data_IF_320671400311
#
_entry.id   IF_320671400311
#
_cell.length_a   1.000
_cell.length_b   1.000
_cell.length_c   1.000
_cell.angle_alpha   90.00
_cell.angle_beta   90.00
_cell.angle_gamma   90.00
#
_symmetry.space_group_name_H-M   'P 1'
#
loop_
_entity.id
_entity.type
_entity.pdbx_description
1 polymer ?
#
# COMPACT_ATOMS: atom_id res chain seq x y z
N UNK A 1 6.72 63.18 -20.07
CA UNK A 1 6.41 61.74 -20.73
C UNK A 1 7.14 60.85 -19.92
N UNK A 2 6.60 60.19 -18.59
CA UNK A 2 6.38 58.97 -18.29
C UNK A 2 6.19 57.52 -18.70
N UNK A 3 7.06 56.84 -18.72
CA UNK A 3 6.56 55.52 -19.56
C UNK A 3 6.67 54.45 -18.49
N UNK A 4 5.87 54.21 -18.43
CA UNK A 4 5.43 52.99 -17.24
C UNK A 4 5.75 51.77 -18.00
N UNK A 5 6.68 51.30 -17.81
CA UNK A 5 7.47 49.78 -17.81
C UNK A 5 6.57 48.80 -17.02
N UNK A 6 5.35 47.98 -17.31
CA UNK A 6 5.15 46.92 -16.84
C UNK A 6 5.66 45.70 -16.59
N UNK A 7 5.95 45.37 -15.73
CA UNK A 7 7.06 43.60 -15.37
C UNK A 7 6.08 42.91 -14.96
N UNK A 8 6.07 41.58 -16.22
CA UNK A 8 5.15 40.75 -16.62
C UNK A 8 5.87 39.99 -15.74
N UNK A 9 5.94 39.07 -14.58
CA UNK A 9 5.91 38.17 -14.22
C UNK A 9 5.99 36.38 -14.43
N UNK A 10 6.68 35.88 -14.72
CA UNK A 10 6.15 34.52 -15.59
C UNK A 10 5.55 33.72 -14.15
N UNK A 11 4.50 33.30 -14.58
CA UNK A 11 4.24 32.19 -13.58
C UNK A 11 4.49 30.73 -13.93
N UNK A 12 5.06 30.07 -13.26
CA UNK A 12 5.73 28.97 -13.57
C UNK A 12 4.88 27.80 -12.53
N UNK A 13 4.12 27.15 -13.81
CA UNK A 13 3.41 26.13 -14.02
C UNK A 13 3.79 25.38 -13.39
N UNK A 14 4.64 24.79 -12.12
CA UNK A 14 4.99 23.68 -11.86
C UNK A 14 4.20 22.40 -12.54
N UNK A 15 4.97 21.75 -13.30
CA UNK A 15 4.71 20.65 -13.77
C UNK A 15 4.56 19.22 -13.08
N UNK A 16 3.33 19.25 -12.67
CA UNK A 16 3.29 17.81 -11.84
C UNK A 16 4.10 16.40 -12.74
N UNK A 17 4.75 16.12 -11.42
CA UNK A 17 5.84 15.29 -12.38
C UNK A 17 4.48 13.90 -12.16
N UNK A 18 3.91 13.04 -13.23
CA UNK A 18 2.83 12.19 -13.56
C UNK A 18 3.71 10.85 -13.32
N UNK A 19 4.80 10.84 -12.30
CA UNK A 19 5.44 10.08 -12.33
C UNK A 19 4.64 8.94 -10.99
N UNK A 20 4.09 7.51 -11.82
CA UNK A 20 3.17 6.76 -10.73
C UNK A 20 4.19 6.10 -9.97
N UNK A 21 3.92 6.40 -8.81
CA UNK A 21 4.59 6.02 -7.11
C UNK A 21 4.32 4.50 -7.02
N UNK A 22 4.87 3.36 -7.16
CA UNK A 22 4.58 2.01 -6.71
C UNK A 22 4.58 1.13 -5.43
N UNK A 23 4.26 0.52 -5.33
CA UNK A 23 4.37 0.00 -3.70
C UNK A 23 4.82 -1.63 -3.86
N UNK A 24 5.03 -2.47 -3.02
CA UNK A 24 5.31 -3.35 -2.55
C UNK A 24 4.97 -3.68 -1.28
N UNK A 25 4.62 -5.15 -0.94
CA UNK A 25 4.11 -5.27 0.32
C UNK A 25 4.42 -6.83 0.48
N UNK A 26 5.36 -7.05 2.06
CA UNK A 26 6.06 -7.68 2.46
C UNK A 26 5.77 -8.71 3.61
N UNK A 27 4.80 -9.38 3.45
CA UNK A 27 4.53 -10.30 5.06
C UNK A 27 5.68 -11.24 5.26
N UNK A 28 5.95 -10.74 6.19
CA UNK A 28 6.93 -12.32 7.11
C UNK A 28 6.36 -12.61 8.24
N UNK A 29 6.23 -14.17 8.55
CA UNK A 29 5.46 -15.26 9.12
C UNK A 29 4.59 -16.33 9.10
N UNK A 30 5.30 -17.21 9.66
CA UNK A 30 4.85 -18.65 9.40
C UNK A 30 3.49 -18.61 10.09
N UNK A 31 3.09 -17.80 11.06
CA UNK A 31 1.74 -17.84 11.30
C UNK A 31 0.28 -17.81 10.22
N UNK A 32 0.91 -16.75 9.51
CA UNK A 32 -0.13 -16.38 8.37
C UNK A 32 0.03 -17.45 7.69
N UNK A 33 1.05 -18.32 7.18
CA UNK A 33 1.27 -19.08 5.88
C UNK A 33 0.31 -20.96 6.20
N UNK A 34 0.94 -20.60 7.81
CA UNK A 34 -0.14 -21.28 8.45
C UNK A 34 -1.96 -21.70 8.70
N UNK A 35 -1.74 -20.41 8.57
CA UNK A 35 -3.50 -20.09 8.48
C UNK A 35 -3.92 -20.07 10.24
N UNK A 36 -2.89 -20.00 11.37
CA UNK A 36 -3.36 -19.91 12.60
C UNK A 36 -3.65 -18.22 12.62
N UNK A 37 -2.87 -17.26 12.03
CA UNK A 37 -3.72 -15.80 12.01
C UNK A 37 -3.95 -15.52 10.59
N UNK A 38 -4.97 -15.11 10.37
CA UNK A 38 -5.79 -14.24 9.64
C UNK A 38 -4.74 -12.71 9.06
N UNK A 39 -4.04 -12.28 7.81
CA UNK A 39 -3.90 -11.05 7.89
C UNK A 39 -4.55 -10.01 7.89
N UNK A 40 -4.71 -8.92 8.78
CA UNK A 40 -5.42 -7.44 8.63
C UNK A 40 -4.56 -6.51 8.06
N UNK A 41 -3.51 -6.63 7.56
CA UNK A 41 -2.42 -5.56 7.29
C UNK A 41 -2.44 -5.50 5.91
N UNK A 42 -2.71 -6.39 4.89
CA UNK A 42 -2.54 -6.24 3.68
C UNK A 42 -3.93 -5.68 2.73
N UNK A 43 -4.98 -5.78 3.65
CA UNK A 43 -6.36 -4.80 3.15
C UNK A 43 -6.30 -3.51 3.45
N UNK A 44 -5.26 -3.00 4.83
CA UNK A 44 -5.06 -1.50 5.11
C UNK A 44 -4.16 -1.07 4.82
N UNK A 45 -3.13 -1.67 4.47
CA UNK A 45 -2.35 -0.70 3.36
C UNK A 45 -2.48 -0.75 2.06
N UNK A 46 -3.05 -1.51 1.37
CA UNK A 46 -3.05 -1.28 0.20
C UNK A 46 -4.44 0.07 0.06
N UNK A 47 -5.35 0.03 1.06
CA UNK A 47 -6.60 1.30 1.20
C UNK A 47 -5.47 2.63 1.43
N UNK A 48 -4.65 2.99 2.22
CA UNK A 48 -3.93 3.43 3.06
C UNK A 48 -3.55 4.31 1.77
N UNK A 49 -2.33 3.29 0.84
CA UNK A 49 -1.65 3.66 -0.31
C UNK A 49 -2.18 3.93 -1.42
N UNK A 50 -3.80 3.92 -1.50
CA UNK A 50 -4.39 4.22 -2.89
C UNK A 50 -5.23 5.09 -2.20
N UNK A 51 -5.14 5.55 -0.86
CA UNK A 51 -5.91 7.03 -0.37
C UNK A 51 -4.71 8.15 -0.53
N UNK A 52 -3.30 7.72 -0.66
CA UNK A 52 -2.03 8.65 -1.24
C UNK A 52 -1.47 8.77 -2.37
N UNK A 53 -2.49 7.81 -3.24
CA UNK A 53 -2.04 7.74 -4.39
C UNK A 53 -0.80 7.12 -4.86
N UNK A 54 -0.34 6.00 -4.20
CA UNK A 54 0.77 4.96 -4.51
C UNK A 54 -0.08 3.54 -5.03
N UNK A 55 0.32 2.94 -5.94
CA UNK A 55 -0.16 1.52 -6.37
C UNK A 55 0.63 1.12 -5.53
N UNK A 56 -0.43 -0.08 -4.95
CA UNK A 56 0.20 -1.22 -4.46
C UNK A 56 0.26 -1.89 -6.04
N UNK A 57 1.33 -2.94 -6.20
CA UNK A 57 1.22 -3.52 -7.06
C UNK A 57 1.66 -5.19 -6.87
N UNK A 58 2.40 -5.57 -5.92
CA UNK A 58 2.56 -6.86 -5.43
C UNK A 58 2.62 -6.86 -3.95
N UNK A 59 1.74 -8.45 -3.29
CA UNK A 59 1.67 -8.60 -2.25
C UNK A 59 2.90 -10.34 -2.08
N UNK A 60 3.68 -10.30 -1.37
CA UNK A 60 4.25 -12.00 -0.93
C UNK A 60 3.96 -11.97 0.64
N UNK A 61 4.00 -13.18 0.92
CA UNK A 61 3.96 -13.75 2.18
C UNK A 61 5.04 -14.60 2.20
N UNK A 62 5.89 -14.55 2.84
CA UNK A 62 7.12 -15.90 3.49
C UNK A 62 7.04 -16.36 4.47
N UNK A 63 7.64 -17.03 4.51
CA UNK A 63 8.31 -18.21 6.16
C UNK A 63 9.29 -16.91 7.04
N UNK A 64 9.43 -16.98 8.30
CA UNK A 64 10.34 -16.35 9.00
C UNK A 64 11.68 -17.58 8.75
N UNK A 65 12.01 -17.73 7.31
CA UNK A 65 13.59 -17.96 7.06
C UNK A 65 14.32 -16.75 6.13
N UNK A 66 15.53 -16.86 6.62
CA UNK A 66 16.50 -16.11 6.11
C UNK A 66 16.59 -15.93 4.64
N UNK A 67 16.73 -16.63 4.29
CA UNK A 67 17.20 -16.79 2.91
C UNK A 67 15.52 -16.72 1.88
N UNK A 68 14.50 -16.61 1.95
CA UNK A 68 13.39 -16.33 1.52
C UNK A 68 12.97 -14.96 1.39
N UNK A 69 13.35 -14.32 2.97
CA UNK A 69 13.28 -12.96 3.22
C UNK A 69 14.37 -12.37 2.77
N UNK A 70 15.69 -12.56 2.76
CA UNK A 70 16.46 -11.93 1.49
C UNK A 70 16.05 -11.48 0.47
N UNK A 71 15.55 -12.74 -0.33
CA UNK A 71 15.50 -13.09 -1.38
C UNK A 71 14.21 -12.41 -2.02
N UNK A 72 13.01 -12.41 -1.32
CA UNK A 72 12.09 -11.35 -1.32
C UNK A 72 12.46 -9.42 -0.97
N UNK A 73 12.94 -9.37 -0.35
CA UNK A 73 13.78 -8.28 0.18
C UNK A 73 14.30 -7.16 -1.84
N UNK A 74 15.49 -8.16 -1.65
CA UNK A 74 16.34 -8.07 -2.99
C UNK A 74 15.06 -8.04 -4.14
N UNK A 75 14.42 -8.79 -4.40
CA UNK A 75 13.38 -8.84 -5.51
C UNK A 75 12.23 -7.72 -5.83
N UNK A 76 11.84 -7.32 -4.48
CA UNK A 76 10.46 -6.26 -4.27
C UNK A 76 10.81 -4.99 -4.06
N UNK A 77 12.33 -4.74 -3.47
CA UNK A 77 13.28 -3.39 -3.62
C UNK A 77 13.71 -3.07 -4.93
N UNK A 78 14.05 -3.40 -5.65
CA UNK A 78 14.67 -3.34 -7.01
C UNK A 78 13.37 -3.25 -7.95
N UNK A 79 12.57 -3.08 -7.54
CA UNK A 79 11.32 -3.10 -8.80
C UNK A 79 9.95 -1.94 -8.59
N UNK A 80 9.92 -1.57 -7.95
CA UNK A 80 8.63 -1.05 -6.53
C UNK A 80 9.86 0.42 -6.00
N UNK A 81 8.93 1.45 -6.27
CA UNK A 81 9.28 2.59 -5.49
C UNK A 81 9.39 2.12 -3.83
N UNK A 82 8.61 1.71 -3.28
CA UNK A 82 8.58 1.69 -1.88
C UNK A 82 8.59 0.03 -2.17
N UNK A 83 9.47 -0.88 -0.71
CA UNK A 83 8.28 -1.98 -0.08
C UNK A 83 8.07 -1.71 1.20
N UNK A 84 6.95 -2.03 1.54
CA UNK A 84 6.60 -2.49 2.68
C UNK A 84 7.01 -3.51 3.30
N UNK A 85 7.08 -3.46 4.76
CA UNK A 85 7.67 -5.56 5.25
C UNK A 85 6.38 -5.21 6.58
N UNK A 86 5.77 -6.50 6.58
CA UNK A 86 5.06 -6.62 8.16
C UNK A 86 5.80 -7.29 8.77
N UNK A 87 5.93 -7.73 9.83
CA UNK A 87 6.69 -9.08 10.53
C UNK A 87 7.82 -9.24 11.08
N UNK A 88 8.49 -9.91 11.70
CA UNK A 88 9.57 -10.48 12.14
C UNK A 88 10.57 -9.73 13.40
N UNK A 89 9.59 -8.59 13.48
CA UNK A 89 10.21 -7.64 14.30
C UNK A 89 10.26 -7.31 15.64
N UNK A 90 9.61 -8.07 16.57
CA UNK A 90 9.20 -8.38 18.02
C UNK A 90 10.32 -8.98 18.70
N UNK A 91 10.91 -9.80 19.64
CA UNK A 91 11.40 -10.04 21.03
C UNK A 91 11.71 -11.26 20.91
N UNK A 92 11.32 -12.28 20.27
CA UNK A 92 11.54 -13.59 20.14
C UNK A 92 12.45 -14.28 18.85
N UNK A 93 13.09 -15.12 18.77
CA UNK A 93 14.00 -15.99 18.35
C UNK A 93 13.82 -15.62 16.78
N UNK A 94 12.76 -15.81 16.41
CA UNK A 94 11.85 -16.09 15.18
C UNK A 94 12.08 -14.41 14.53
N UNK A 95 11.81 -13.63 14.98
CA UNK A 95 12.30 -12.12 15.07
C UNK A 95 13.19 -11.76 14.00
N UNK A 96 13.52 -12.31 13.11
CA UNK A 96 15.09 -12.14 12.46
C UNK A 96 15.01 -10.95 10.63
N UNK A 97 14.11 -10.01 10.85
CA UNK A 97 13.75 -9.54 9.72
C UNK A 97 14.42 -8.46 9.96
N UNK A 98 14.91 -8.09 10.37
CA UNK A 98 16.17 -6.51 11.02
C UNK A 98 17.77 -7.48 10.34
N UNK A 99 17.57 -8.47 10.64
CA UNK A 99 19.04 -9.44 10.19
C UNK A 99 19.18 -9.12 8.81
N UNK A 100 18.34 -9.64 8.31
CA UNK A 100 17.87 -10.37 6.99
C UNK A 100 17.44 -8.91 6.38
N UNK A 101 17.04 -7.89 6.66
CA UNK A 101 16.98 -6.52 5.84
C UNK A 101 18.53 -5.90 5.99
N UNK A 102 19.47 -5.85 7.02
CA UNK A 102 20.05 -5.06 6.69
C UNK A 102 21.47 -6.84 5.82
N UNK A 103 21.16 -7.80 6.08
CA UNK A 103 22.07 -8.52 5.14
C UNK A 103 21.75 -8.22 3.53
N UNK A 104 20.20 -7.82 3.24
CA UNK A 104 20.09 -7.85 1.71
C UNK A 104 20.55 -6.07 1.42
N UNK A 105 20.77 -5.20 2.36
CA UNK A 105 21.57 -4.07 1.83
C UNK A 105 23.20 -3.73 1.96
N UNK A 106 23.09 -5.39 2.73
CA UNK A 106 24.73 -5.15 2.95
C UNK A 106 25.69 -4.28 4.05
N UNK A 107 25.29 -4.47 4.94
CA UNK A 107 25.15 -3.36 5.92
C UNK A 107 25.17 -4.12 7.63
N UNK A 108 26.07 -3.92 8.23
CA UNK A 108 25.69 -4.23 9.84
C UNK A 108 24.46 -4.04 10.17
N UNK A 109 24.31 -4.62 11.39
CA UNK A 109 22.99 -4.42 12.30
C UNK A 109 23.52 -3.99 13.18
N UNK A 110 23.03 -3.07 14.36
CA UNK A 110 23.75 -2.34 15.52
C UNK A 110 22.00 -2.08 16.40
N UNK A 111 22.66 -1.82 17.61
CA UNK A 111 21.73 -1.21 18.20
C UNK A 111 21.49 0.39 18.06
N UNK A 112 20.14 0.94 17.61
CA UNK A 112 19.85 2.38 17.75
C UNK A 112 19.97 3.04 18.71
N UNK A 113 20.64 3.97 19.39
CA UNK A 113 21.03 4.81 20.57
C UNK A 113 19.19 4.95 21.07
N UNK A 114 18.61 5.63 19.92
CA UNK A 114 17.56 6.24 20.29
C UNK A 114 16.48 5.37 20.83
N UNK A 115 16.13 3.93 19.76
CA UNK A 115 15.60 2.74 20.09
C UNK A 115 15.64 2.27 21.55
N UNK A 116 17.08 2.86 21.75
CA UNK A 116 17.33 2.12 23.43
C UNK A 116 17.11 2.95 24.47
N UNK A 117 16.83 3.90 24.21
CA UNK A 117 16.17 5.30 25.02
C UNK A 117 14.95 5.64 25.13
N UNK A 118 14.36 5.18 24.01
CA UNK A 118 12.69 5.19 23.63
C UNK A 118 12.04 3.92 24.74
N UNK A 119 12.93 3.13 23.94
CA UNK A 119 12.61 1.77 25.10
C UNK A 119 12.55 1.81 26.34
N UNK A 120 13.86 2.32 26.85
CA UNK A 120 14.10 2.65 28.62
C UNK A 120 12.89 3.10 29.10
N UNK A 121 12.99 4.75 28.28
CA UNK A 121 11.79 5.13 29.20
C UNK A 121 10.59 4.91 28.76
N UNK A 122 9.87 3.95 28.17
CA UNK A 122 8.43 3.44 28.16
C UNK A 122 8.87 2.31 29.55
N UNK A 123 9.55 1.14 29.58
CA UNK A 123 9.68 0.43 30.32
C UNK A 123 9.88 1.15 32.17
N UNK A 124 10.17 2.26 31.89
CA UNK A 124 10.35 2.95 33.56
C UNK A 124 8.74 3.51 33.97
N UNK A 125 8.32 3.78 32.94
CA UNK A 125 6.85 4.25 33.07
C UNK A 125 5.62 3.28 33.20
N UNK A 126 6.11 1.68 32.53
CA UNK A 126 5.83 0.40 32.74
C UNK A 126 5.96 -0.54 33.86
N UNK A 127 7.06 0.01 34.78
CA UNK A 127 7.74 -0.72 35.79
C UNK A 127 8.33 -2.31 35.11
N UNK A 128 8.32 -1.98 33.96
CA UNK A 128 9.35 -3.33 33.01
C UNK A 128 10.74 -2.99 33.25
N UNK A 129 11.69 -4.37 32.91
CA UNK A 129 13.17 -3.83 32.99
C UNK A 129 13.52 -4.50 31.79
N UNK A 130 14.74 -3.59 31.04
CA UNK A 130 15.27 -3.76 29.39
C UNK A 130 15.98 -5.59 29.71
N UNK A 131 15.47 -6.84 29.25
CA UNK A 131 16.49 -7.44 29.08
C UNK A 131 16.81 -7.86 27.64
N UNK A 132 17.51 -9.24 27.58
CA UNK A 132 18.58 -9.24 26.17
C UNK A 132 17.29 -9.42 25.52
N UNK A 133 16.42 -9.98 25.24
CA UNK A 133 14.80 -10.09 24.32
C UNK A 133 14.19 -8.70 23.84
N UNK A 134 14.54 -7.69 24.98
CA UNK A 134 13.87 -6.41 24.49
C UNK A 134 14.78 -6.00 23.49
N UNK A 135 16.39 -5.51 24.01
CA UNK A 135 17.50 -5.07 23.33
C UNK A 135 17.27 -5.82 22.03
N UNK A 136 17.05 -6.96 21.83
CA UNK A 136 16.90 -7.11 20.20
C UNK A 136 16.07 -6.10 19.18
N UNK A 137 14.87 -5.80 20.04
CA UNK A 137 14.14 -4.93 18.66
C UNK A 137 14.55 -3.48 18.96
N UNK A 138 15.53 -2.73 19.75
CA UNK A 138 16.57 -2.10 18.88
C UNK A 138 17.31 -2.10 18.14
N UNK A 139 17.51 -3.50 17.44
CA UNK A 139 18.74 -3.74 16.45
C UNK A 139 17.86 -3.27 14.71
N UNK A 140 19.17 -2.06 14.62
CA UNK A 140 18.95 -1.77 13.33
C UNK A 140 19.65 -1.68 12.14
N UNK A 141 19.62 -1.80 10.70
CA UNK A 141 20.56 -1.80 9.49
C UNK A 141 21.15 -0.44 9.85
N UNK A 142 22.45 -0.32 9.98
CA UNK A 142 23.08 0.84 10.17
C UNK A 142 22.62 1.54 8.66
N UNK A 143 22.58 2.68 9.28
CA UNK A 143 22.13 3.74 8.27
C UNK A 143 20.51 3.88 8.06
N UNK A 144 20.04 3.25 8.62
CA UNK A 144 18.12 3.34 8.55
C UNK A 144 17.87 4.06 9.63
N UNK A 145 16.72 4.93 9.65
CA UNK A 145 16.01 5.68 10.39
C UNK A 145 15.03 4.83 11.07
N UNK A 146 14.80 5.65 12.21
CA UNK A 146 13.25 4.64 13.12
C UNK A 146 12.02 5.05 12.61
N UNK A 147 11.08 3.64 12.42
CA UNK A 147 9.60 4.23 12.00
C UNK A 147 8.89 4.08 13.48
N UNK A 148 8.87 5.32 14.11
CA UNK A 148 8.49 5.26 15.61
C UNK A 148 6.70 5.22 15.40
N UNK A 149 5.97 4.96 16.73
CA UNK A 149 4.84 4.42 16.83
C UNK A 149 4.45 4.93 18.40
N UNK A 150 2.60 5.07 18.23
CA UNK A 150 2.31 5.46 20.32
C UNK A 150 1.77 4.88 20.24
N UNK A 151 2.07 3.02 20.27
CA UNK A 151 1.17 2.18 20.53
C UNK A 151 2.28 1.90 21.22
N UNK A 152 3.47 0.97 20.44
CA UNK A 152 4.39 0.15 21.16
C UNK A 152 5.54 1.06 21.34
N UNK A 153 6.74 0.64 22.26
CA UNK A 153 7.38 1.21 22.15
C UNK A 153 8.80 0.91 21.15
N UNK A 154 8.89 -0.34 21.06
CA UNK A 154 9.82 -1.12 19.86
C UNK A 154 9.47 -0.34 18.10
N UNK A 155 10.03 0.47 17.86
CA UNK A 155 10.34 0.92 16.64
C UNK A 155 10.46 0.35 15.76
N UNK A 156 9.78 0.74 14.13
CA UNK A 156 10.09 -0.34 12.98
C UNK A 156 11.12 0.67 12.65
N UNK A 157 11.70 0.55 11.38
CA UNK A 157 12.94 1.28 10.42
C UNK A 157 12.18 1.39 9.10
N UNK A 158 13.32 2.62 8.56
CA UNK A 158 13.54 2.79 7.04
C UNK A 158 14.77 2.87 7.05
N UNK A 159 14.91 2.15 5.69
CA UNK A 159 16.88 2.07 5.13
C UNK A 159 16.22 1.97 3.54
N UNK A 160 16.80 2.83 2.85
CA UNK A 160 16.99 2.93 1.47
C UNK A 160 15.40 3.23 0.91
N UNK A 161 14.83 2.10 0.40
CA UNK A 161 13.20 2.44 -0.13
C UNK A 161 12.51 1.00 0.68
N UNK A 162 13.04 0.22 1.87
CA UNK A 162 12.00 -0.20 2.40
C UNK A 162 11.87 0.15 3.74
N UNK A 163 10.78 0.09 4.23
CA UNK A 163 9.81 0.29 5.19
C UNK A 163 9.62 -0.87 6.07
N UNK A 164 10.49 -1.00 7.34
CA UNK A 164 9.97 -2.46 8.05
C UNK A 164 8.96 -1.81 9.34
N UNK A 165 7.96 -2.71 9.28
CA UNK A 165 6.88 -2.49 10.23
C UNK A 165 6.22 -3.43 11.35
N UNK A 166 5.79 -3.59 12.35
CA UNK A 166 5.48 -4.45 13.24
C UNK A 166 4.39 -5.26 12.41
N UNK A 167 4.07 -6.87 12.72
CA UNK A 167 3.34 -7.61 12.50
C UNK A 167 1.85 -7.34 13.09
N UNK A 168 1.76 -6.62 14.17
CA UNK A 168 0.49 -6.16 14.84
C UNK A 168 -0.28 -5.12 14.18
N UNK A 169 -1.29 -4.96 13.63
CA UNK A 169 -1.99 -4.36 12.81
C UNK A 169 -1.97 -2.78 13.57
N UNK A 170 -2.43 -2.91 14.95
CA UNK A 170 -2.57 -1.40 15.48
C UNK A 170 -1.19 -0.61 15.69
N UNK A 171 -0.33 -1.63 15.63
CA UNK A 171 1.52 -0.64 15.87
C UNK A 171 1.54 -0.55 14.48
N UNK A 172 1.67 -1.50 12.89
CA UNK A 172 1.96 -1.40 12.15
C UNK A 172 1.04 0.07 11.17
N UNK A 173 -0.25 0.03 11.76
CA UNK A 173 -0.80 1.21 11.39
C UNK A 173 -0.45 2.89 11.90
N UNK A 174 0.02 2.86 13.25
CA UNK A 174 0.51 3.63 13.84
C UNK A 174 2.26 3.98 13.24
N UNK A 175 2.71 2.99 12.86
CA UNK A 175 4.30 3.42 11.87
C UNK A 175 3.49 3.72 10.71
N UNK A 176 2.55 3.27 10.22
CA UNK A 176 2.24 3.83 8.48
C UNK A 176 1.68 5.40 8.77
N UNK A 177 1.05 5.91 9.58
CA UNK A 177 0.86 7.10 9.67
C UNK A 177 2.11 8.00 10.05
N UNK A 178 3.12 7.61 10.66
CA UNK A 178 4.09 8.40 10.99
C UNK A 178 5.12 8.32 9.48
N UNK A 179 5.22 7.30 8.95
CA UNK A 179 5.89 7.78 7.50
C UNK A 179 5.20 8.35 6.75
N UNK A 180 3.62 8.45 6.40
CA UNK A 180 3.13 8.96 5.40
C UNK A 180 3.61 10.50 4.91
N UNK A 181 3.49 10.79 5.95
CA UNK A 181 4.10 12.65 5.43
C UNK A 181 5.27 12.91 4.53
N UNK A 182 6.42 11.63 4.88
CA UNK A 182 7.59 11.55 4.30
C UNK A 182 7.60 10.92 3.27
N UNK A 183 6.65 10.32 2.67
CA UNK A 183 6.42 9.50 1.25
C UNK A 183 6.26 10.52 0.70
N UNK A 184 7.12 10.31 -0.88
CA UNK A 184 6.61 10.38 -2.21
C UNK A 184 5.26 9.92 -2.29
N UNK A 185 4.32 10.81 -2.72
CA UNK A 185 2.81 10.22 -3.26
C UNK A 185 2.57 10.80 -5.07
N UNK A 186 1.85 9.85 -5.86
CA UNK A 186 1.63 10.04 -6.93
C UNK A 186 0.03 11.00 -7.11
N UNK A 187 -0.28 10.83 -8.08
CA UNK A 187 -1.65 11.32 -8.45
C UNK A 187 -2.60 10.29 -7.95
N UNK A 188 -3.72 10.97 -6.83
CA UNK A 188 -4.89 9.81 -6.40
C UNK A 188 -5.44 8.94 -7.72
N UNK A 189 -5.78 7.75 -7.63
CA UNK A 189 -6.52 6.94 -8.53
C UNK A 189 -8.48 7.56 -8.26
N UNK A 190 -8.68 7.97 -9.13
CA UNK A 190 -10.55 8.17 -8.56
C UNK A 190 -10.80 6.67 -9.59
N UNK A 191 -11.96 6.87 -8.06
CA UNK A 191 -12.88 5.23 -8.87
C UNK A 191 -14.43 5.56 -8.55
N UNK A 192 -14.93 5.02 -9.37
CA UNK A 192 -16.62 4.77 -9.61
C UNK A 192 -17.34 3.73 -9.91
N UNK A 193 -18.58 3.55 -9.06
CA UNK A 193 -18.87 1.86 -8.87
C UNK A 193 -20.53 2.77 -9.83
N UNK A 194 -20.34 1.31 -10.65
CA UNK A 194 -21.86 1.59 -11.69
C UNK A 194 -22.57 0.01 -10.98
N UNK A 195 -23.85 -0.02 -10.48
CA UNK A 195 -24.48 -1.41 -10.30
C UNK A 195 -25.20 -1.40 -11.55
N UNK A 196 -24.69 -2.70 -12.28
CA UNK A 196 -25.34 -2.72 -13.49
C UNK A 196 -26.76 -3.54 -13.88
N UNK A 197 -27.58 -3.97 -12.43
CA UNK A 197 -28.81 -4.78 -12.34
C UNK A 197 -29.00 -5.76 -13.93
N UNK A 198 -27.85 -6.45 -13.57
CA UNK A 198 -27.90 -7.24 -14.76
C UNK A 198 -26.47 -8.79 -13.99
N UNK A 199 -26.77 -9.67 -14.84
CA UNK A 199 -25.53 -10.74 -14.31
C UNK A 199 -24.30 -10.12 -15.41
N UNK A 200 -23.02 -10.59 -14.75
CA UNK A 200 -22.12 -10.56 -15.41
C UNK A 200 -21.45 -11.31 -17.07
N UNK A 201 -21.98 -12.12 -17.52
CA UNK A 201 -22.34 -12.59 -18.57
C UNK A 201 -23.08 -12.39 -19.27
N UNK A 202 -23.80 -11.36 -19.06
CA UNK A 202 -24.84 -10.67 -20.13
C UNK A 202 -24.14 -9.03 -20.76
N UNK A 203 -23.18 -8.54 -19.73
CA UNK A 203 -22.05 -7.66 -20.47
C UNK A 203 -20.44 -8.05 -20.40
N UNK A 204 -20.06 -9.15 -20.32
CA UNK A 204 -19.13 -9.30 -20.53
C UNK A 204 -18.32 -8.61 -21.97
N UNK A 205 -18.96 -9.28 -23.33
CA UNK A 205 -18.33 -9.01 -24.34
C UNK A 205 -18.57 -7.70 -24.84
N UNK A 206 -19.49 -6.91 -24.34
CA UNK A 206 -19.77 -5.07 -24.91
C UNK A 206 -18.70 -4.68 -23.73
N UNK A 207 -18.82 -4.92 -22.53
CA UNK A 207 -17.70 -4.34 -21.65
C UNK A 207 -16.35 -4.66 -22.01
N UNK A 208 -16.04 -5.75 -22.62
CA UNK A 208 -14.71 -6.09 -22.94
C UNK A 208 -14.12 -4.87 -23.98
N UNK A 209 -15.30 -4.66 -24.94
CA UNK A 209 -15.16 -3.52 -26.28
C UNK A 209 -14.78 -2.01 -25.48
N UNK A 210 -15.47 -2.27 -24.61
CA UNK A 210 -15.57 -0.54 -23.94
C UNK A 210 -13.87 -0.60 -23.28
N UNK A 211 -13.46 -1.03 -22.25
CA UNK A 211 -12.05 -1.28 -22.22
C UNK A 211 -11.19 -1.52 -22.82
N UNK A 212 -11.43 -1.78 -24.32
CA UNK A 212 -10.43 -1.79 -25.16
C UNK A 212 -10.12 -0.28 -25.70
N UNK A 213 -11.45 0.61 -25.82
CA UNK A 213 -11.59 1.73 -26.34
C UNK A 213 -10.89 2.77 -25.53
N UNK A 214 -11.45 2.54 -24.14
CA UNK A 214 -10.80 3.24 -23.20
C UNK A 214 -9.38 2.60 -22.57
N UNK A 215 -8.05 2.56 -22.83
CA UNK A 215 -7.07 1.37 -23.11
C UNK A 215 -6.61 2.09 -21.63
N UNK A 216 -6.67 3.65 -21.49
CA UNK A 216 -5.80 4.18 -20.42
C UNK A 216 -6.74 4.30 -18.61
N UNK A 217 -8.22 3.54 -19.10
CA UNK A 217 -8.71 3.50 -17.77
C UNK A 217 -9.15 2.11 -17.46
N UNK A 218 -8.92 1.59 -16.07
CA UNK A 218 -9.04 0.26 -15.65
C UNK A 218 -10.29 0.50 -15.43
N UNK A 219 -11.35 -1.10 -16.04
CA UNK A 219 -12.37 -1.26 -15.81
C UNK A 219 -12.60 -2.72 -15.20
N UNK A 220 -13.42 -2.89 -14.28
CA UNK A 220 -13.32 -3.95 -13.44
C UNK A 220 -14.80 -4.47 -13.53
N UNK A 221 -15.35 -5.75 -13.19
CA UNK A 221 -17.05 -6.27 -13.16
C UNK A 221 -16.67 -6.94 -11.73
N UNK A 222 -17.49 -6.71 -11.06
CA UNK A 222 -17.36 -7.42 -9.82
C UNK A 222 -18.84 -7.99 -9.73
N UNK A 223 -19.11 -9.80 -9.62
CA UNK A 223 -20.43 -10.15 -9.57
C UNK A 223 -20.41 -10.21 -7.93
N UNK A 224 -22.26 -9.92 -7.25
CA UNK A 224 -22.32 -10.33 -5.89
C UNK A 224 -23.88 -10.37 -6.44
N UNK A 225 -24.46 -11.10 -5.41
CA UNK A 225 -25.78 -11.44 -5.00
C UNK A 225 -26.16 -10.46 -4.15
N UNK A 226 -27.38 -9.73 -4.86
CA UNK A 226 -28.31 -8.79 -4.29
C UNK A 226 -28.79 -9.23 -2.95
N UNK A 227 -29.97 -7.96 -2.72
CA UNK A 227 -30.85 -8.20 -1.56
C UNK A 227 -31.96 -9.02 -2.16
N UNK A 228 -32.29 -9.15 -3.34
CA UNK A 228 -33.31 -10.25 -3.59
C UNK A 228 -33.03 -11.35 -3.95
N UNK A 229 -31.80 -11.99 -3.43
CA UNK A 229 -30.91 -12.79 -3.40
C UNK A 229 -30.99 -13.35 -5.39
N UNK A 230 -30.74 -12.24 -5.92
CA UNK A 230 -30.47 -12.00 -7.74
C UNK A 230 -28.63 -11.74 -7.90
N UNK A 231 -28.20 -12.78 -8.95
CA UNK A 231 -27.34 -12.43 -9.38
C UNK A 231 -27.24 -10.98 -9.68
N UNK A 232 -26.35 -10.09 -9.75
CA UNK A 232 -25.96 -8.69 -9.98
C UNK A 232 -24.32 -8.67 -10.23
N UNK A 233 -24.54 -6.95 -11.12
CA UNK A 233 -22.49 -6.96 -11.16
C UNK A 233 -22.17 -6.05 -11.02
N UNK A 234 -21.29 -5.30 -10.02
CA UNK A 234 -21.12 -3.69 -9.75
C UNK A 234 -19.16 -3.69 -10.99
N UNK A 235 -19.59 -2.63 -11.70
CA UNK A 235 -18.86 -2.44 -13.06
C UNK A 235 -17.44 -1.09 -12.19
N UNK A 236 -16.72 -1.03 -11.48
CA UNK A 236 -15.96 -0.36 -10.84
C UNK A 236 -14.86 0.43 -11.95
N UNK A 237 -14.95 1.51 -12.46
CA UNK A 237 -13.96 2.03 -13.28
C UNK A 237 -13.46 3.12 -12.62
N UNK A 238 -11.83 3.17 -12.67
CA UNK A 238 -10.69 3.78 -12.16
C UNK A 238 -9.67 4.27 -13.12
N UNK A 239 -9.31 5.74 -12.91
CA UNK A 239 -8.78 6.76 -13.71
C UNK A 239 -7.87 7.64 -13.01
N UNK A 240 -6.40 8.19 -13.01
CA UNK A 240 -6.17 9.35 -12.44
C UNK A 240 -6.38 10.35 -13.07
N UNK A 241 -7.15 10.58 -14.56
CA UNK A 241 -7.95 11.76 -15.27
C UNK A 241 -9.11 11.22 -15.31
N UNK A 242 -9.77 12.76 -14.36
CA UNK A 242 -10.85 13.01 -14.15
C UNK A 242 -12.26 13.05 -15.61
N UNK A 243 -11.78 13.50 -16.37
CA UNK A 243 -12.36 13.15 -17.97
C UNK A 243 -12.16 11.83 -18.44
N UNK A 244 -11.12 10.81 -18.49
CA UNK A 244 -11.28 9.86 -19.02
C UNK A 244 -12.21 9.16 -17.99
N UNK A 245 -12.01 9.32 -16.56
CA UNK A 245 -12.66 8.23 -15.70
C UNK A 245 -14.49 8.29 -16.42
N UNK A 246 -14.71 9.98 -16.44
CA UNK A 246 -16.57 10.26 -16.67
C UNK A 246 -16.83 9.65 -18.48
N UNK A 247 -15.85 10.05 -18.94
CA UNK A 247 -15.95 9.50 -20.32
C UNK A 247 -16.54 7.69 -20.61
N UNK A 248 -15.89 7.15 -19.76
CA UNK A 248 -15.63 5.48 -19.64
C UNK A 248 -16.98 5.21 -19.09
N UNK A 249 -17.29 6.09 -18.17
CA UNK A 249 -18.46 5.66 -17.24
C UNK A 249 -19.96 5.59 -17.83
N UNK A 250 -20.05 6.88 -18.64
CA UNK A 250 -20.96 7.14 -19.88
C UNK A 250 -20.98 6.46 -20.46
N UNK A 251 -20.02 5.72 -21.54
CA UNK A 251 -19.95 4.62 -22.24
C UNK A 251 -20.84 3.40 -21.80
N UNK A 252 -20.63 3.06 -20.39
CA UNK A 252 -20.90 1.79 -19.31
C UNK A 252 -22.07 1.79 -19.62
N UNK A 253 -22.82 3.32 -18.69
CA UNK A 253 -24.00 3.26 -18.66
C UNK A 253 -24.95 3.73 -19.88
N UNK A 254 -24.47 3.65 -20.96
CA UNK A 254 -25.15 3.96 -22.59
C UNK A 254 -25.32 2.13 -22.88
N UNK A 255 -24.33 1.22 -22.34
CA UNK A 255 -24.14 0.06 -22.77
C UNK A 255 -24.76 -0.30 -21.79
N UNK A 256 -24.82 -0.67 -20.23
CA UNK A 256 -26.01 -1.16 -19.53
C UNK A 256 -27.71 -0.54 -19.88
N UNK A 257 -28.01 0.16 -20.22
CA UNK A 257 -29.39 0.75 -21.02
C UNK A 257 -29.52 -0.41 -21.77
N UNK A 258 -28.74 -0.37 -22.85
CA UNK A 258 -29.02 -1.45 -24.21
C UNK A 258 -29.18 -2.49 -23.58
N UNK A 259 -28.32 -2.95 -23.09
CA UNK A 259 -28.03 -4.80 -21.94
C UNK A 259 -29.61 -5.23 -21.99
N UNK A 260 -30.30 -3.90 -20.74
CA UNK A 260 -31.52 -4.51 -19.86
C UNK A 260 -32.66 -3.85 -20.67
N UNK A 261 -32.81 -3.25 -21.97
CA UNK A 261 -33.54 -3.20 -22.78
C UNK A 261 -33.69 -4.51 -23.85
N UNK A 262 -32.51 -5.07 -24.00
CA UNK A 262 -32.51 -6.35 -24.60
C UNK A 262 -33.39 -7.59 -23.78
N UNK A 263 -33.11 -7.43 -22.47
CA UNK A 263 -33.46 -8.76 -21.40
C UNK A 263 -34.71 -8.36 -21.28
N UNK A 264 -35.00 -7.25 -21.39
CA UNK A 264 -36.52 -7.08 -20.90
C UNK A 264 -37.36 -7.43 -21.68
N UNK A 265 -36.93 -7.97 -23.47
CA UNK A 265 -37.84 -8.10 -24.60
C UNK A 265 -37.93 -10.28 -24.29
N UNK A 266 -36.49 -10.71 -23.66
CA UNK A 266 -36.48 -11.96 -23.57
C UNK A 266 -36.72 -12.82 -23.13
#
# INVERSE_FOLDING_TARGET
MTGSMASSAPTSSAAKNDSVVTAAVLVIGDEILSGRTKDKNIGYIADFLTDIGIDLKEVRIVPDEEPEIVAAVNALRSRYTYLFTTGGIGPTHDDITAECVAKAFGVALEHHPQAVEIMRARLAQTGGEMNEARMRMTRVPKGATLVLNKISAAPGFWIGNVIVMAGIPSVMQAMLDYVAPQLKTGAKMLSQSIRADCREGDIGTELGAIAKTHADVVIGSYPFVDEKNLANTNVVVRSRDPQKLTAAKVAIEAMLTRVKAGLAKA
#
